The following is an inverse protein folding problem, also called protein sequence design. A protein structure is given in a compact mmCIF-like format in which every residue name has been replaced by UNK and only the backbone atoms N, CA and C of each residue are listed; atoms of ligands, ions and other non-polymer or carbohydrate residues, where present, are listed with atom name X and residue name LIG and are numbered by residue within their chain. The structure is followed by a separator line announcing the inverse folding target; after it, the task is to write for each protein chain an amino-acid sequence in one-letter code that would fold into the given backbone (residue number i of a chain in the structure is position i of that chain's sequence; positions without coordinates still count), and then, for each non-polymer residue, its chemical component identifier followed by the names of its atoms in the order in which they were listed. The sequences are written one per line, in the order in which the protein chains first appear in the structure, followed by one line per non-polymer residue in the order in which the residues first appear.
data_IF_724946888822
#
_entry.id   IF_724946888822
#
_cell.length_a   1.000
_cell.length_b   1.000
_cell.length_c   1.000
_cell.angle_alpha   90.00
_cell.angle_beta   90.00
_cell.angle_gamma   90.00
#
_symmetry.space_group_name_H-M   'P 1'
#
loop_
_entity.id
_entity.type
_entity.pdbx_description
1 polymer ?
#
# COMPACT_ATOMS: atom_id res chain seq x y z
N UNK A 1 -18.40 18.44 22.03
CA UNK A 1 -17.54 18.87 22.72
C UNK A 1 -16.05 18.87 21.79
N UNK A 2 -15.56 20.06 21.48
CA UNK A 2 -14.05 20.07 20.35
C UNK A 2 -12.71 18.85 20.88
N UNK A 3 -12.49 18.28 20.47
CA UNK A 3 -11.30 17.43 20.83
C UNK A 3 -10.27 18.75 20.04
N UNK A 4 -9.59 19.06 21.09
CA UNK A 4 -7.91 19.82 21.21
C UNK A 4 -7.28 18.69 20.50
N UNK A 5 -7.24 18.94 19.15
CA UNK A 5 -6.34 18.25 18.10
C UNK A 5 -4.96 18.40 18.62
N UNK A 6 -4.49 17.85 19.48
CA UNK A 6 -2.84 17.83 20.32
C UNK A 6 -1.92 17.98 18.68
N UNK A 7 -1.47 19.03 18.54
CA UNK A 7 0.12 18.76 17.41
C UNK A 7 0.30 17.06 17.27
N UNK A 8 0.03 17.03 16.24
CA UNK A 8 0.68 15.61 16.17
C UNK A 8 2.61 15.65 15.72
N UNK A 9 3.03 15.11 16.38
CA UNK A 9 4.33 14.90 16.36
C UNK A 9 4.68 14.53 15.08
N UNK A 10 5.82 15.06 14.28
CA UNK A 10 6.28 14.80 13.03
C UNK A 10 6.98 13.26 12.99
N UNK A 11 7.06 12.72 13.80
CA UNK A 11 7.25 11.43 14.54
C UNK A 11 6.27 10.55 14.23
N UNK A 12 5.12 11.15 14.91
CA UNK A 12 3.98 9.60 14.64
C UNK A 12 3.38 9.93 13.06
N UNK A 13 3.56 10.94 12.43
CA UNK A 13 2.82 11.59 10.84
C UNK A 13 3.62 10.59 10.39
N UNK A 14 5.03 10.12 10.67
CA UNK A 14 6.18 9.41 9.65
C UNK A 14 6.09 7.70 9.87
N UNK A 15 6.03 7.26 10.88
CA UNK A 15 5.55 5.97 11.44
C UNK A 15 4.29 5.43 11.12
N UNK A 16 3.23 6.55 10.95
CA UNK A 16 1.91 5.78 10.02
C UNK A 16 1.86 5.79 8.76
N UNK A 17 2.96 6.38 8.37
CA UNK A 17 2.88 6.23 6.87
C UNK A 17 4.09 5.22 6.31
N UNK A 18 5.16 5.11 7.36
CA UNK A 18 5.54 3.52 7.34
C UNK A 18 5.08 2.44 7.53
N UNK A 19 4.13 1.96 8.20
CA UNK A 19 3.42 1.10 8.69
C UNK A 19 2.29 0.99 7.29
N UNK A 20 1.67 1.94 7.22
CA UNK A 20 0.77 2.09 6.14
C UNK A 20 1.38 1.73 4.68
N UNK A 21 2.95 1.69 4.66
CA UNK A 21 3.24 1.48 3.26
C UNK A 21 4.06 0.20 3.44
N UNK A 22 4.01 -0.46 4.87
CA UNK A 22 4.48 -1.86 4.84
C UNK A 22 3.63 -2.66 5.03
N UNK A 23 2.46 -2.33 5.46
CA UNK A 23 1.12 -3.02 5.30
C UNK A 23 0.64 -3.76 3.92
N UNK A 24 0.49 -2.22 2.91
CA UNK A 24 0.50 -2.77 1.84
C UNK A 24 1.29 -3.15 0.92
N UNK A 25 2.96 -3.28 1.10
CA UNK A 25 4.08 -4.11 0.62
C UNK A 25 3.37 -5.29 0.48
N UNK A 26 3.31 -5.96 2.34
CA UNK A 26 3.29 -7.16 2.71
C UNK A 26 1.57 -8.22 1.81
N UNK A 27 0.93 -7.14 1.81
CA UNK A 27 -0.37 -7.71 1.32
C UNK A 27 -0.26 -7.59 -0.40
N UNK A 28 0.47 -6.61 -1.16
CA UNK A 28 0.42 -6.96 -2.57
C UNK A 28 1.42 -7.80 -3.14
N UNK A 29 2.52 -7.92 -2.28
CA UNK A 29 3.69 -8.71 -2.83
C UNK A 29 3.02 -10.19 -2.18
N UNK A 30 2.31 -10.62 -1.24
CA UNK A 30 1.48 -11.65 -0.91
C UNK A 30 0.60 -12.15 -1.67
N UNK A 31 -0.31 -11.12 -2.30
CA UNK A 31 -1.61 -11.52 -3.59
C UNK A 31 -0.26 -11.85 -4.63
N UNK A 32 0.75 -10.92 -5.07
CA UNK A 32 1.85 -10.97 -6.34
C UNK A 32 2.05 -12.48 -6.10
N UNK A 33 2.69 -13.21 -5.26
CA UNK A 33 3.16 -14.42 -4.56
C UNK A 33 2.59 -15.40 -4.87
N UNK A 34 1.10 -15.32 -3.67
CA UNK A 34 0.04 -16.15 -4.40
C UNK A 34 -0.58 -16.74 -5.60
N UNK A 35 -0.90 -15.66 -6.50
CA UNK A 35 -1.07 -15.54 -7.94
C UNK A 35 -0.32 -16.37 -8.89
N UNK A 36 1.55 -15.69 -8.30
CA UNK A 36 2.60 -16.39 -9.33
C UNK A 36 2.80 -17.69 -8.54
N UNK A 37 2.07 -18.34 -7.28
CA UNK A 37 2.71 -19.99 -7.49
C UNK A 37 1.13 -20.68 -7.77
N UNK A 38 0.00 -19.92 -8.12
CA UNK A 38 -0.95 -20.56 -8.80
C UNK A 38 -1.13 -20.77 -10.12
N UNK A 39 -0.53 -19.56 -11.20
CA UNK A 39 -0.20 -19.80 -12.33
C UNK A 39 1.64 -20.61 -12.54
N UNK A 40 2.15 -20.78 -11.53
CA UNK A 40 3.23 -21.46 -11.95
C UNK A 40 3.19 -22.99 -12.01
N UNK A 41 1.98 -23.27 -10.93
CA UNK A 41 2.01 -24.85 -11.04
C UNK A 41 1.00 -25.27 -12.00
N UNK A 42 -0.23 -24.38 -12.47
CA UNK A 42 -1.11 -24.48 -13.53
C UNK A 42 -0.72 -24.48 -14.86
N UNK A 43 0.01 -23.09 -14.99
CA UNK A 43 0.28 -22.90 -16.47
C UNK A 43 1.75 -23.16 -16.96
N UNK A 44 2.86 -23.11 -15.76
CA UNK A 44 4.30 -22.46 -16.13
C UNK A 44 5.02 -23.93 -15.39
N UNK A 45 4.32 -25.19 -15.83
CA UNK A 45 5.00 -26.46 -15.28
C UNK A 45 6.27 -26.42 -14.09
N UNK A 46 6.25 -25.71 -12.82
CA UNK A 46 6.44 -25.13 -11.75
C UNK A 46 7.81 -24.62 -12.27
N UNK A 47 7.90 -23.79 -13.35
CA UNK A 47 9.10 -22.61 -13.27
C UNK A 47 8.63 -21.78 -12.54
N UNK A 48 9.36 -21.60 -11.49
CA UNK A 48 9.79 -20.11 -10.49
C UNK A 48 9.75 -18.80 -11.07
N UNK A 49 10.09 -18.26 -12.19
CA UNK A 49 9.84 -17.26 -13.05
C UNK A 49 8.80 -16.05 -13.27
N UNK A 50 7.49 -16.98 -13.05
CA UNK A 50 6.35 -15.96 -12.63
C UNK A 50 5.95 -15.96 -10.95
N UNK A 51 6.44 -16.45 -10.61
CA UNK A 51 6.56 -16.33 -8.71
C UNK A 51 7.35 -15.08 -8.57
N UNK A 52 8.87 -14.80 -9.35
CA UNK A 52 9.23 -13.97 -9.00
C UNK A 52 8.90 -12.64 -10.00
N UNK A 53 8.28 -12.84 -10.88
CA UNK A 53 7.67 -11.38 -11.72
C UNK A 53 6.28 -10.99 -10.80
N UNK A 54 5.12 -11.73 -10.49
CA UNK A 54 4.22 -11.49 -9.68
C UNK A 54 4.58 -10.87 -8.83
N UNK A 55 5.41 -11.44 -8.22
CA UNK A 55 5.88 -10.88 -6.87
C UNK A 55 5.89 -9.39 -6.75
N UNK A 56 7.12 -9.50 -7.74
CA UNK A 56 8.18 -8.25 -8.27
C UNK A 56 7.00 -7.36 -8.71
N UNK A 57 6.03 -7.09 -9.52
CA UNK A 57 5.30 -6.61 -9.97
C UNK A 57 4.10 -5.91 -8.70
N UNK A 58 3.69 -7.10 -7.67
CA UNK A 58 2.77 -6.26 -6.36
C UNK A 58 4.09 -5.41 -5.88
N UNK A 59 5.22 -5.79 -5.44
CA UNK A 59 6.31 -5.04 -4.62
C UNK A 59 6.35 -3.57 -5.60
N UNK A 60 6.34 -3.89 -6.85
CA UNK A 60 6.57 -2.31 -7.38
C UNK A 60 5.36 -1.12 -7.14
N UNK A 61 4.08 -2.23 -7.21
CA UNK A 61 2.62 -1.26 -7.06
C UNK A 61 2.76 -0.65 -5.78
N UNK A 62 3.18 -1.32 -4.61
CA UNK A 62 2.83 -0.97 -3.28
C UNK A 62 3.94 0.34 -3.45
N UNK A 63 5.41 -0.10 -3.77
CA UNK A 63 6.53 1.17 -3.60
C UNK A 63 5.88 2.20 -4.53
N UNK A 64 5.35 2.35 -5.46
CA UNK A 64 4.18 3.69 -6.26
C UNK A 64 3.10 4.19 -5.53
N UNK A 65 2.75 3.00 -4.33
CA UNK A 65 1.85 4.14 -3.23
C UNK A 65 2.47 4.80 -2.25
N UNK A 66 3.59 4.01 -2.06
CA UNK A 66 3.94 4.84 -0.95
C UNK A 66 4.83 5.90 -1.27
N UNK A 67 5.91 6.30 -2.47
CA UNK A 67 6.01 7.18 -3.20
C UNK A 67 4.77 8.34 -3.22
N UNK A 68 3.53 8.03 -3.55
CA UNK A 68 2.60 9.11 -3.36
C UNK A 68 2.34 9.38 -1.94
N UNK A 69 2.03 8.39 -0.97
CA UNK A 69 1.89 8.91 0.42
C UNK A 69 2.97 10.02 0.80
N UNK A 70 4.21 9.29 0.55
CA UNK A 70 5.40 10.73 0.44
C UNK A 70 5.32 11.92 0.20
N UNK A 71 5.18 11.82 -1.34
CA UNK A 71 5.03 13.02 -2.14
C UNK A 71 3.77 13.46 -2.60
N UNK A 72 2.83 13.89 -1.97
CA UNK A 72 1.66 13.96 -2.44
C UNK A 72 1.44 14.73 -3.19
N UNK A 73 2.12 15.76 -3.85
CA UNK A 73 2.81 16.77 -5.05
C UNK A 73 2.98 16.32 -5.79
N UNK A 74 3.54 15.12 -6.03
CA UNK A 74 3.95 14.19 -7.56
C UNK A 74 3.08 13.78 -8.51
N UNK A 75 1.65 14.17 -7.92
CA UNK A 75 0.32 13.27 -8.94
C UNK A 75 -0.45 14.67 -9.33
N UNK A 76 0.10 14.75 -11.07
CA UNK A 76 -0.16 15.73 -11.83
C UNK A 76 -2.18 15.95 -11.51
N UNK A 77 -2.83 16.74 -11.32
CA UNK A 77 -4.25 16.85 -11.27
C UNK A 77 -5.35 16.31 -10.17
N UNK A 78 -4.38 16.45 -9.02
CA UNK A 78 -5.15 15.65 -7.87
C UNK A 78 -5.41 17.08 -6.73
N UNK A 79 -6.53 17.00 -6.17
CA UNK A 79 -6.65 17.65 -4.94
C UNK A 79 -6.79 16.58 -3.50
N UNK A 80 -5.83 16.95 -3.00
CA UNK A 80 -5.94 15.79 -1.64
C UNK A 80 -6.91 15.92 -0.58
N UNK A 81 -8.14 15.28 -0.94
CA UNK A 81 -9.05 15.04 0.22
C UNK A 81 -8.76 14.22 1.42
N UNK A 82 -8.73 14.93 2.77
CA UNK A 82 -7.83 14.04 3.96
C UNK A 82 -9.05 13.48 4.54
N UNK A 83 -8.69 12.05 4.38
CA UNK A 83 -9.72 11.52 4.83
C UNK A 83 -11.09 11.07 6.27
N UNK A 84 -11.04 12.29 6.70
CA UNK A 84 -11.91 12.48 8.57
C UNK A 84 -12.94 11.73 7.78
N UNK A 85 -13.44 11.30 6.42
CA UNK A 85 -14.49 11.55 5.86
C UNK A 85 -15.52 10.50 5.90
N UNK A 86 -14.46 9.38 6.51
CA UNK A 86 -14.67 7.63 5.88
C UNK A 86 -14.77 6.96 7.44
N UNK A 87 -14.68 7.79 8.50
CA UNK A 87 -15.15 6.38 9.51
C UNK A 87 -16.72 6.27 9.15
N UNK A 88 -16.81 4.75 8.83
CA UNK A 88 -18.44 4.38 8.08
C UNK A 88 -19.13 4.19 10.12
N UNK A 89 -19.76 5.54 10.09
CA UNK A 89 -20.89 4.98 11.34
C UNK A 89 -21.38 3.56 11.37
N UNK A 90 -20.87 2.84 12.60
CA UNK A 90 -21.38 1.39 12.83
C UNK A 90 -21.59 1.83 13.95
N UNK A 91 -22.47 2.03 14.69
CA UNK A 91 -23.73 2.12 15.77
C UNK A 91 -23.31 1.07 17.19
#
# INVERSE_FOLDING_TARGET
MSATQKPVASEDVLGQKYDRCLADLVVKAGVGFGAGVVASVILFRRRTWPIALSTGFGAGAAWADCDRSFNPARIPGTRIVRQTEAAPESK
#
